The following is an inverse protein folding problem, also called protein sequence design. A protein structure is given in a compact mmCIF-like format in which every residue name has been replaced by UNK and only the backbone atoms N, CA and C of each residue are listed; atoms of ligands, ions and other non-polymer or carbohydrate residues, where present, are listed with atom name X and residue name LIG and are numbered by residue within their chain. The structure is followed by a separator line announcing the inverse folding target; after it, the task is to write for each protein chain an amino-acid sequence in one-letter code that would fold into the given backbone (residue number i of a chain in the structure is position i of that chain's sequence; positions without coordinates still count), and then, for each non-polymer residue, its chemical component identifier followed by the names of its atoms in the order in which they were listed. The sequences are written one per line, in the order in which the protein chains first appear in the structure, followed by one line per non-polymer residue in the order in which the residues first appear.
data_IF_616342744626
#
_entry.id   IF_616342744626
#
_cell.length_a   1.000
_cell.length_b   1.000
_cell.length_c   1.000
_cell.angle_alpha   90.00
_cell.angle_beta   90.00
_cell.angle_gamma   90.00
#
_symmetry.space_group_name_H-M   'P 1'
#
loop_
_entity.id
_entity.type
_entity.pdbx_description
1 polymer ?
#
# COMPACT_ATOMS: atom_id res chain seq x y z
N UNK A 1 -24.42 -29.53 -15.37
CA UNK A 1 -23.38 -28.94 -15.17
C UNK A 1 -22.19 -29.87 -14.09
N UNK A 2 -21.31 -30.23 -14.53
CA UNK A 2 -20.39 -31.12 -14.24
C UNK A 2 -18.93 -30.55 -13.91
N UNK A 3 -18.10 -30.38 -12.41
CA UNK A 3 -17.30 -29.76 -12.13
C UNK A 3 -16.36 -30.77 -11.89
N UNK A 4 -14.89 -30.40 -12.23
CA UNK A 4 -13.76 -30.85 -11.76
C UNK A 4 -12.70 -30.03 -10.83
N UNK A 5 -12.93 -30.25 -9.77
CA UNK A 5 -11.84 -29.28 -8.75
C UNK A 5 -10.51 -29.86 -9.10
N UNK A 6 -9.67 -30.78 -9.41
CA UNK A 6 -8.54 -31.18 -9.93
C UNK A 6 -8.47 -30.67 -11.06
N UNK A 7 -9.07 -30.42 -11.81
CA UNK A 7 -8.71 -30.15 -13.49
C UNK A 7 -8.92 -28.71 -13.15
N UNK A 8 -9.65 -28.31 -12.51
CA UNK A 8 -10.09 -27.15 -12.50
C UNK A 8 -11.08 -26.62 -13.89
N UNK A 9 -11.95 -27.45 -13.80
CA UNK A 9 -12.80 -27.38 -15.52
C UNK A 9 -14.22 -27.39 -14.97
N UNK A 10 -14.97 -27.04 -15.46
CA UNK A 10 -16.52 -26.54 -15.73
C UNK A 10 -17.21 -27.20 -17.19
N UNK A 11 -17.78 -28.78 -17.14
CA UNK A 11 -18.40 -28.58 -18.34
C UNK A 11 -19.78 -28.62 -18.58
N UNK A 12 -20.73 -28.52 -19.28
CA UNK A 12 -21.49 -27.70 -19.30
C UNK A 12 -22.71 -28.97 -20.12
N UNK A 13 -23.62 -29.30 -20.16
CA UNK A 13 -24.59 -29.79 -21.06
C UNK A 13 -24.91 -30.29 -22.39
N UNK A 14 -24.35 -28.84 -23.16
CA UNK A 14 -23.94 -28.56 -24.36
C UNK A 14 -22.53 -29.52 -24.69
N UNK A 15 -21.96 -29.61 -23.90
CA UNK A 15 -20.41 -30.56 -23.98
C UNK A 15 -19.74 -29.51 -23.96
N UNK A 16 -19.84 -27.93 -24.07
CA UNK A 16 -18.86 -26.96 -24.13
C UNK A 16 -17.81 -27.31 -22.73
N UNK A 17 -16.72 -26.71 -22.54
CA UNK A 17 -15.91 -27.11 -21.71
C UNK A 17 -15.05 -25.26 -20.91
N UNK A 18 -15.44 -25.23 -19.93
CA UNK A 18 -14.66 -24.02 -19.00
C UNK A 18 -13.30 -24.43 -18.58
N UNK A 19 -12.53 -23.22 -19.16
CA UNK A 19 -11.14 -24.33 -18.45
C UNK A 19 -10.69 -23.13 -17.26
N UNK A 20 -9.83 -23.09 -15.96
CA UNK A 20 -9.81 -22.14 -15.03
C UNK A 20 -7.97 -22.20 -15.09
N UNK A 21 -7.28 -21.67 -15.50
CA UNK A 21 -5.78 -21.25 -15.14
C UNK A 21 -5.24 -19.86 -14.63
N UNK A 22 -4.05 -20.19 -13.96
CA UNK A 22 -3.33 -19.10 -12.97
C UNK A 22 -2.01 -18.61 -14.82
N UNK A 23 -2.05 -17.53 -14.15
CA UNK A 23 -0.56 -17.30 -15.10
C UNK A 23 0.28 -17.42 -15.33
N UNK A 24 0.85 -18.27 -13.68
CA UNK A 24 2.10 -19.09 -13.55
C UNK A 24 2.28 -20.48 -13.56
N UNK A 25 1.25 -20.92 -14.23
CA UNK A 25 0.91 -22.13 -14.30
C UNK A 25 1.44 -23.01 -15.68
N UNK A 26 1.52 -22.38 -16.35
CA UNK A 26 1.48 -22.36 -17.83
C UNK A 26 2.48 -22.23 -18.83
N UNK A 27 3.00 -23.80 -19.57
CA UNK A 27 4.19 -24.35 -20.54
C UNK A 27 3.18 -23.24 -22.03
N UNK A 28 4.22 -22.77 -22.89
CA UNK A 28 4.04 -22.60 -24.30
C UNK A 28 3.17 -24.27 -25.24
N UNK A 29 2.24 -23.44 -25.74
CA UNK A 29 1.23 -24.60 -26.91
C UNK A 29 0.43 -25.43 -26.22
N UNK A 30 -0.78 -24.69 -25.24
CA UNK A 30 -1.62 -25.31 -24.73
C UNK A 30 -2.88 -24.64 -25.23
N UNK A 31 -3.48 -24.84 -26.16
CA UNK A 31 -5.12 -24.33 -25.98
C UNK A 31 -5.62 -23.81 -27.45
N UNK A 32 -6.47 -24.54 -27.99
CA UNK A 32 -7.17 -24.02 -29.50
C UNK A 32 -8.36 -23.32 -28.24
N UNK A 33 -8.53 -22.51 -28.24
CA UNK A 33 -9.67 -21.69 -27.46
C UNK A 33 -10.89 -21.01 -28.04
N UNK A 34 -11.92 -21.26 -27.84
CA UNK A 34 -12.85 -20.35 -28.85
C UNK A 34 -13.19 -18.89 -28.31
N UNK A 35 -12.48 -19.09 -27.41
CA UNK A 35 -13.03 -17.89 -26.09
C UNK A 35 -11.89 -17.74 -25.35
N UNK A 36 -11.56 -16.24 -24.90
CA UNK A 36 -10.48 -16.02 -23.75
C UNK A 36 -11.33 -14.91 -22.87
N UNK A 37 -10.92 -15.06 -21.39
CA UNK A 37 -10.93 -14.46 -20.67
C UNK A 37 -10.01 -14.19 -19.64
N UNK A 38 -9.56 -13.25 -19.95
CA UNK A 38 -8.27 -12.84 -18.63
C UNK A 38 -9.04 -11.71 -18.13
N UNK A 39 -9.30 -12.44 -16.34
CA UNK A 39 -9.52 -12.27 -15.25
C UNK A 39 -7.70 -11.23 -15.14
N UNK A 40 -8.30 -10.02 -13.73
CA UNK A 40 -7.18 -9.11 -13.50
C UNK A 40 -6.38 -8.86 -13.72
N UNK A 41 -6.09 -8.69 -15.59
CA UNK A 41 -5.30 -8.84 -16.66
C UNK A 41 -4.23 -7.35 -16.55
N UNK A 42 -4.87 -6.35 -15.77
CA UNK A 42 -3.33 -5.51 -15.46
C UNK A 42 -2.55 -5.67 -15.20
N UNK A 43 -2.80 -6.58 -14.42
CA UNK A 43 -1.27 -7.18 -13.13
C UNK A 43 -0.69 -8.46 -14.21
N UNK A 44 -1.01 -8.67 -15.43
CA UNK A 44 -0.61 -9.61 -16.36
C UNK A 44 0.62 -8.66 -17.03
N UNK A 45 2.01 -9.42 -16.42
CA UNK A 45 3.44 -8.59 -17.36
C UNK A 45 3.33 -9.06 -18.98
N UNK A 46 3.68 -8.03 -19.72
CA UNK A 46 4.00 -8.13 -20.91
C UNK A 46 4.64 -9.46 -21.68
N UNK A 47 5.60 -9.91 -20.78
CA UNK A 47 6.58 -10.75 -21.28
C UNK A 47 6.08 -12.29 -21.22
N UNK A 48 5.31 -13.14 -20.21
CA UNK A 48 3.96 -13.58 -19.89
C UNK A 48 3.17 -13.38 -20.90
N UNK A 49 2.48 -12.07 -21.48
CA UNK A 49 1.43 -12.32 -22.45
C UNK A 49 1.70 -12.46 -23.53
N UNK A 50 2.86 -11.64 -24.17
CA UNK A 50 3.53 -11.75 -25.54
C UNK A 50 4.27 -13.14 -25.68
N UNK A 51 5.02 -14.07 -24.67
CA UNK A 51 5.05 -15.29 -25.31
C UNK A 51 4.04 -15.90 -24.71
N UNK A 52 3.10 -16.08 -23.51
CA UNK A 52 2.23 -17.43 -23.61
C UNK A 52 1.17 -17.15 -24.45
N UNK A 53 0.35 -15.79 -23.88
CA UNK A 53 -1.25 -15.91 -24.16
C UNK A 53 -1.31 -15.49 -25.65
N UNK A 54 -0.71 -14.44 -26.19
CA UNK A 54 -0.51 -13.64 -26.97
C UNK A 54 -0.59 -14.78 -28.56
N UNK A 55 -0.22 -16.03 -28.28
CA UNK A 55 -0.29 -17.20 -29.44
C UNK A 55 -1.81 -17.32 -29.55
N UNK A 56 -2.37 -17.28 -28.23
CA UNK A 56 -3.76 -18.24 -28.17
C UNK A 56 -4.69 -17.51 -28.73
N UNK A 57 -4.74 -15.89 -28.59
CA UNK A 57 -5.33 -14.96 -28.84
C UNK A 57 -5.57 -15.00 -30.27
N UNK A 58 -4.79 -15.70 -31.62
CA UNK A 58 -4.83 -16.02 -32.86
C UNK A 58 -5.93 -16.53 -33.69
N UNK A 59 -6.57 -17.80 -32.45
CA UNK A 59 -7.28 -18.65 -32.65
C UNK A 59 -8.77 -18.49 -32.19
N UNK A 60 -8.48 -17.53 -31.23
CA UNK A 60 -9.59 -17.16 -30.32
C UNK A 60 -10.83 -16.55 -31.31
N UNK A 61 -11.99 -17.02 -31.38
CA UNK A 61 -13.15 -15.71 -31.52
C UNK A 61 -13.65 -14.55 -30.87
N UNK A 62 -13.70 -14.35 -29.76
CA UNK A 62 -13.74 -12.88 -28.71
C UNK A 62 -12.61 -13.58 -27.92
N UNK A 63 -12.14 -12.12 -27.34
CA UNK A 63 -11.29 -12.18 -26.10
C UNK A 63 -11.85 -11.31 -25.34
N UNK A 64 -11.85 -11.43 -24.00
CA UNK A 64 -11.99 -10.80 -22.94
C UNK A 64 -10.80 -10.36 -21.90
N UNK A 65 -10.85 -8.73 -21.79
CA UNK A 65 -9.63 -8.26 -20.98
C UNK A 65 -10.88 -7.80 -19.77
N UNK A 66 -10.34 -8.32 -18.38
CA UNK A 66 -11.52 -7.61 -17.38
C UNK A 66 -10.64 -7.15 -16.45
N UNK A 67 -10.63 -5.91 -15.52
CA UNK A 67 -9.53 -5.35 -14.88
C UNK A 67 -9.89 -4.23 -14.13
N UNK A 68 -9.87 -3.85 -12.51
CA UNK A 68 -9.53 -2.53 -12.71
C UNK A 68 -8.13 -2.25 -13.32
N UNK A 69 -8.01 -0.47 -13.49
CA UNK A 69 -6.79 -0.27 -14.14
C UNK A 69 -5.37 -0.25 -13.20
N UNK A 70 -4.53 -0.23 -13.34
CA UNK A 70 -3.10 -0.33 -12.56
C UNK A 70 -1.99 0.32 -13.63
N UNK A 71 -2.34 1.48 -13.47
CA UNK A 71 -1.03 2.40 -13.83
C UNK A 71 -1.21 2.39 -15.24
N UNK A 72 -0.81 3.49 -16.07
CA UNK A 72 -0.48 4.17 -17.68
C UNK A 72 0.29 3.20 -18.31
N UNK A 73 -0.37 2.46 -18.94
CA UNK A 73 0.99 1.33 -19.60
C UNK A 73 0.51 -0.36 -19.74
N UNK A 74 1.34 -1.25 -20.11
CA UNK A 74 1.60 -2.39 -19.95
C UNK A 74 0.26 -3.04 -21.08
N UNK A 75 -0.26 -4.09 -20.95
CA UNK A 75 -1.20 -4.65 -22.01
C UNK A 75 -2.88 -4.71 -21.78
N UNK A 76 -2.84 -4.37 -20.60
CA UNK A 76 -4.69 -3.83 -20.31
C UNK A 76 -4.60 -2.50 -20.97
N UNK A 77 -4.06 -1.38 -20.39
CA UNK A 77 -3.99 -0.11 -20.85
C UNK A 77 -3.94 -0.07 -22.39
N UNK A 78 -3.19 -0.72 -23.24
CA UNK A 78 -3.30 -0.78 -24.40
C UNK A 78 -4.38 -1.30 -25.11
N UNK A 79 -5.26 -2.21 -24.32
CA UNK A 79 -6.32 -3.15 -25.26
C UNK A 79 -7.77 -2.14 -25.00
N UNK A 80 -7.60 -1.34 -23.83
CA UNK A 80 -8.58 -0.18 -23.22
C UNK A 80 -8.45 0.80 -24.27
N UNK A 81 -7.10 1.17 -24.33
CA UNK A 81 -6.88 2.26 -25.49
C UNK A 81 -7.55 2.49 -27.18
N UNK A 82 -6.53 0.99 -27.83
CA UNK A 82 -7.19 0.31 -29.08
C UNK A 82 -8.64 0.34 -29.28
N UNK A 83 -9.47 0.27 -28.26
CA UNK A 83 -10.83 0.34 -28.17
C UNK A 83 -11.72 1.41 -27.86
N UNK A 84 -11.25 2.94 -27.29
CA UNK A 84 -11.02 3.71 -27.45
C UNK A 84 -10.57 4.67 -28.73
N UNK A 85 -9.74 3.95 -29.58
CA UNK A 85 -9.69 4.81 -30.68
C UNK A 85 -10.39 4.17 -32.20
N UNK A 86 -11.49 3.84 -32.06
CA UNK A 86 -12.39 3.54 -33.05
C UNK A 86 -11.53 2.03 -33.88
N UNK A 87 -10.96 1.65 -33.43
CA UNK A 87 -10.43 0.09 -34.10
C UNK A 87 -12.13 -0.71 -34.15
N UNK A 88 -12.38 -1.41 -35.01
CA UNK A 88 -13.44 -1.78 -35.70
C UNK A 88 -13.17 -3.33 -34.52
N UNK A 89 -11.92 -3.84 -34.00
CA UNK A 89 -11.95 -5.11 -33.77
C UNK A 89 -12.11 -4.94 -32.05
N UNK A 90 -11.59 -3.97 -31.75
CA UNK A 90 -11.90 -3.67 -30.06
C UNK A 90 -12.92 -3.18 -29.60
N UNK A 91 -13.56 -3.17 -28.18
CA UNK A 91 -14.90 -2.16 -27.97
C UNK A 91 -13.99 -2.21 -26.18
N UNK A 92 -13.81 -1.13 -25.67
CA UNK A 92 -13.38 -0.59 -24.56
C UNK A 92 -14.58 -0.64 -23.92
N UNK A 93 -15.15 -0.72 -22.37
CA UNK A 93 -16.07 -0.45 -21.28
C UNK A 93 -15.65 -0.21 -20.35
N UNK A 94 -16.26 0.62 -19.57
CA UNK A 94 -15.89 1.03 -18.22
C UNK A 94 -17.17 0.99 -17.41
N UNK A 95 -16.85 0.69 -16.14
CA UNK A 95 -17.85 0.53 -15.35
C UNK A 95 -17.87 1.28 -13.71
N UNK A 96 -17.79 1.97 -13.69
CA UNK A 96 -17.25 2.65 -12.18
C UNK A 96 -18.19 2.21 -10.94
N UNK A 97 -18.25 2.20 -9.83
CA UNK A 97 -18.83 1.62 -8.55
C UNK A 97 -20.54 2.48 -8.74
N UNK A 98 -20.25 4.00 -8.71
CA UNK A 98 -21.49 4.79 -8.85
C UNK A 98 -22.85 4.41 -10.71
N UNK A 99 -21.86 3.82 -11.37
CA UNK A 99 -22.65 3.33 -13.00
C UNK A 99 -22.90 1.89 -12.56
N UNK A 100 -22.58 1.32 -11.43
CA UNK A 100 -22.90 -0.33 -11.52
C UNK A 100 -24.51 -0.38 -10.78
N UNK A 101 -24.77 0.89 -10.23
CA UNK A 101 -26.57 0.42 -9.10
C UNK A 101 -26.82 -0.45 -8.22
N UNK A 102 -25.75 -0.79 -7.63
CA UNK A 102 -25.47 -1.71 -6.93
C UNK A 102 -25.71 -1.33 -5.68
N UNK A 103 -25.06 -0.45 -5.31
CA UNK A 103 -24.85 0.55 -3.89
C UNK A 103 -25.88 1.43 -4.20
N UNK A 104 -26.30 1.79 -2.39
CA UNK A 104 -26.76 3.28 -2.38
C UNK A 104 -25.92 4.29 -2.32
N UNK A 105 -26.29 5.86 -2.45
CA UNK A 105 -25.54 7.00 -2.25
C UNK A 105 -25.02 6.79 -1.06
N UNK A 106 -25.69 6.43 -0.09
CA UNK A 106 -24.59 6.48 1.40
C UNK A 106 -23.39 5.51 1.45
N UNK A 107 -23.38 4.44 1.25
CA UNK A 107 -22.89 3.68 0.87
C UNK A 107 -21.22 3.95 0.15
N UNK A 108 -22.22 4.21 -1.07
CA UNK A 108 -20.89 5.26 -1.60
C UNK A 108 -20.38 6.02 -0.96
N UNK A 109 -20.77 7.39 -0.16
CA UNK A 109 -20.07 8.01 0.03
C UNK A 109 -19.06 7.86 1.15
N UNK A 110 -19.55 6.63 1.70
CA UNK A 110 -18.77 6.01 2.81
C UNK A 110 -17.47 5.31 2.54
N UNK A 111 -17.75 4.45 1.75
CA UNK A 111 -16.47 3.74 0.60
C UNK A 111 -15.18 5.29 0.63
N UNK A 112 -16.22 5.97 -0.60
CA UNK A 112 -15.48 7.53 -0.94
C UNK A 112 -14.46 7.86 0.54
N UNK A 113 -15.48 7.83 1.67
CA UNK A 113 -14.66 9.08 2.45
C UNK A 113 -13.61 8.09 3.51
N UNK A 114 -14.17 6.49 3.60
CA UNK A 114 -13.50 5.65 4.08
C UNK A 114 -11.85 5.00 3.15
N UNK A 115 -11.70 5.51 1.90
CA UNK A 115 -10.95 5.36 0.99
C UNK A 115 -9.90 6.14 0.53
N UNK A 116 -8.38 6.09 0.43
CA UNK A 116 -7.40 7.06 0.07
C UNK A 116 -8.11 7.51 -1.46
N UNK A 117 -8.05 8.80 -1.58
CA UNK A 117 -8.69 9.22 -2.77
C UNK A 117 -8.09 8.65 -3.94
N UNK A 118 -6.73 8.28 -4.24
CA UNK A 118 -5.91 7.54 -5.38
C UNK A 118 -6.66 6.12 -5.60
N UNK A 119 -6.84 5.48 -4.56
CA UNK A 119 -7.11 4.20 -4.80
C UNK A 119 -8.95 4.21 -4.89
N UNK A 120 -9.37 5.50 -4.24
CA UNK A 120 -11.36 5.09 -4.97
C UNK A 120 -10.86 5.61 -6.09
N UNK A 121 -10.37 6.56 -6.90
CA UNK A 121 -10.24 7.05 -8.50
C UNK A 121 -9.83 5.79 -9.21
N UNK A 122 -8.95 4.99 -8.54
CA UNK A 122 -8.39 3.88 -9.35
C UNK A 122 -9.76 2.71 -9.68
N UNK A 123 -9.54 2.08 -8.41
CA UNK A 123 -10.49 0.44 -8.15
C UNK A 123 -11.81 0.80 -8.27
N UNK A 124 -12.43 1.98 -7.59
CA UNK A 124 -14.13 2.21 -8.18
C UNK A 124 -14.35 3.34 -9.07
N UNK A 125 -13.48 4.33 -9.63
CA UNK A 125 -13.71 5.18 -10.54
C UNK A 125 -13.26 4.54 -11.74
N UNK A 126 -12.40 3.52 -12.23
CA UNK A 126 -11.61 3.03 -12.71
C UNK A 126 -10.83 4.10 -14.03
N UNK A 127 -10.14 4.62 -13.08
CA UNK A 127 -9.26 5.62 -13.70
C UNK A 127 -7.55 5.00 -13.96
N UNK A 128 -7.22 5.09 -15.18
CA UNK A 128 -5.61 4.81 -15.55
C UNK A 128 -5.03 5.80 -15.00
N UNK A 129 -4.34 5.36 -13.40
CA UNK A 129 -3.37 6.83 -12.45
C UNK A 129 -1.78 6.31 -13.34
N UNK A 130 -0.97 7.63 -13.90
CA UNK A 130 0.35 7.27 -13.52
C UNK A 130 1.20 6.82 -12.30
N UNK A 131 2.46 6.34 -12.80
CA UNK A 131 3.23 5.08 -11.34
C UNK A 131 4.10 6.66 -10.96
N UNK A 132 4.33 6.41 -9.70
CA UNK A 132 5.25 7.01 -9.33
C UNK A 132 4.64 8.66 -8.72
N UNK A 133 3.70 8.21 -8.01
CA UNK A 133 2.81 9.77 -7.39
C UNK A 133 3.30 9.74 -6.12
N UNK A 134 3.25 11.08 -5.82
CA UNK A 134 3.81 11.20 -4.09
C UNK A 134 2.79 10.80 -3.54
N UNK A 135 2.96 9.73 -2.29
CA UNK A 135 2.25 9.68 -1.48
C UNK A 135 1.61 10.96 -0.72
N UNK A 136 2.60 11.92 -0.66
CA UNK A 136 1.65 13.30 0.35
C UNK A 136 1.73 14.08 -0.31
N UNK A 137 1.18 14.55 -1.46
CA UNK A 137 1.49 15.72 -2.58
C UNK A 137 1.26 16.94 -1.42
N UNK A 138 0.36 17.17 -0.88
CA UNK A 138 0.68 18.19 -0.07
C UNK A 138 1.07 18.72 1.72
N UNK A 139 2.16 18.00 1.60
CA UNK A 139 2.64 17.41 3.04
C UNK A 139 3.10 18.61 3.65
N UNK A 140 3.54 19.65 3.07
CA UNK A 140 4.31 21.11 3.17
C UNK A 140 3.09 21.77 4.19
N UNK A 141 1.70 21.71 3.66
CA UNK A 141 0.87 21.84 4.42
C UNK A 141 0.12 21.62 6.47
N UNK A 142 1.38 20.48 6.34
CA UNK A 142 1.33 19.94 7.58
C UNK A 142 2.37 20.16 8.55
N UNK A 143 3.62 21.16 7.38
CA UNK A 143 4.31 20.93 8.25
C UNK A 143 4.29 21.83 9.93
N UNK A 144 5.01 21.50 10.33
CA UNK A 144 4.86 22.62 11.94
C UNK A 144 6.69 23.10 12.09
N UNK A 145 6.43 23.96 12.84
CA UNK A 145 8.18 24.67 13.27
C UNK A 145 8.51 23.49 14.45
N UNK A 146 7.77 23.30 15.09
CA UNK A 146 8.40 22.60 16.53
C UNK A 146 6.85 21.37 16.84
N UNK A 147 7.53 20.56 17.28
CA UNK A 147 6.51 19.52 17.78
C UNK A 147 5.45 20.04 18.87
N UNK A 148 4.04 19.40 18.73
CA UNK A 148 3.04 20.05 19.10
C UNK A 148 3.25 19.58 20.89
N UNK A 149 2.67 20.90 21.36
CA UNK A 149 2.38 20.53 22.75
C UNK A 149 2.16 19.69 23.07
N UNK A 150 2.37 18.57 24.04
CA UNK A 150 2.39 16.95 24.78
C UNK A 150 0.77 17.24 25.55
N UNK A 151 0.18 16.22 24.39
CA UNK A 151 -1.43 15.24 25.04
C UNK A 151 -1.33 14.24 26.05
N UNK A 152 -2.25 14.38 26.62
CA UNK A 152 -2.74 13.03 27.43
C UNK A 152 -2.56 11.66 27.72
N UNK A 153 -2.39 11.47 25.69
CA UNK A 153 -1.88 10.33 25.26
C UNK A 153 -0.72 10.31 23.85
N UNK A 154 0.08 9.56 24.08
CA UNK A 154 1.24 10.10 23.26
C UNK A 154 1.81 8.25 22.70
N UNK A 155 1.62 8.01 21.59
CA UNK A 155 2.30 7.18 21.30
C UNK A 155 3.70 7.18 19.90
N UNK A 156 4.25 5.80 19.87
CA UNK A 156 6.02 6.05 19.00
C UNK A 156 5.78 5.18 18.05
N UNK A 157 6.67 5.52 17.09
CA UNK A 157 7.28 4.45 16.16
C UNK A 157 8.78 4.26 15.87
N UNK A 158 8.92 3.56 16.00
CA UNK A 158 10.25 3.37 15.47
C UNK A 158 10.81 2.45 14.30
N UNK A 159 11.63 3.13 13.19
CA UNK A 159 12.25 2.29 12.09
C UNK A 159 13.55 2.58 12.75
N UNK A 160 14.24 0.74 12.41
CA UNK A 160 15.72 0.72 12.61
C UNK A 160 16.65 0.56 11.74
N UNK A 161 17.52 1.62 11.85
CA UNK A 161 18.88 1.18 10.55
C UNK A 161 19.56 -0.43 10.54
N UNK A 162 19.41 -0.20 8.93
CA UNK A 162 20.26 -1.50 8.58
C UNK A 162 21.65 -1.32 9.01
N UNK A 163 22.06 -2.62 9.71
CA UNK A 163 23.26 -2.47 10.28
C UNK A 163 24.71 -2.12 9.54
N UNK A 164 24.63 -2.89 8.01
CA UNK A 164 25.79 -3.06 7.67
C UNK A 164 26.23 -2.09 6.71
N UNK A 165 25.56 -0.74 6.07
CA UNK A 165 26.42 0.23 5.35
C UNK A 165 26.62 1.98 6.05
N UNK A 166 26.25 2.08 7.32
CA UNK A 166 26.19 3.27 7.34
C UNK A 166 25.42 4.37 7.07
N UNK A 167 24.39 4.52 6.45
CA UNK A 167 23.71 5.45 5.68
C UNK A 167 22.46 5.54 6.23
N UNK A 168 21.53 4.36 7.06
CA UNK A 168 20.47 4.34 7.34
C UNK A 168 20.11 4.88 8.47
N UNK A 169 19.50 5.92 8.88
CA UNK A 169 19.04 6.17 10.19
C UNK A 169 18.42 5.80 11.21
N UNK A 170 18.23 5.52 12.25
CA UNK A 170 17.56 4.94 12.89
C UNK A 170 16.64 5.94 13.72
N UNK A 171 15.28 5.93 13.58
CA UNK A 171 14.30 7.13 13.66
C UNK A 171 13.25 6.81 14.66
N UNK A 172 12.83 7.27 16.11
CA UNK A 172 11.81 7.58 16.99
C UNK A 172 11.01 8.85 16.78
N UNK A 173 9.80 8.46 16.33
CA UNK A 173 8.72 9.28 16.27
C UNK A 173 7.80 9.46 17.20
N UNK A 174 7.37 10.22 17.89
CA UNK A 174 6.10 10.30 19.05
C UNK A 174 5.24 10.98 18.47
N UNK A 175 3.70 10.63 18.33
CA UNK A 175 2.57 11.67 17.95
C UNK A 175 1.74 11.44 19.11
N UNK A 176 0.53 12.63 18.79
CA UNK A 176 -0.41 12.33 20.04
C UNK A 176 -1.52 12.13 19.30
N UNK A 177 -2.98 11.63 19.96
CA UNK A 177 -4.05 10.73 19.35
C UNK A 177 -4.56 11.48 18.23
N UNK A 178 -4.35 12.67 17.60
CA UNK A 178 -4.69 13.31 15.96
C UNK A 178 -3.17 13.04 15.25
N UNK A 179 -2.44 12.25 15.60
CA UNK A 179 -0.95 11.83 14.74
C UNK A 179 -0.40 13.43 14.62
N UNK A 180 -0.39 14.18 15.24
CA UNK A 180 0.50 15.51 15.28
C UNK A 180 1.70 14.68 16.19
N UNK A 181 3.24 15.38 15.40
CA UNK A 181 4.17 14.91 16.08
C UNK A 181 4.75 15.65 17.00
N UNK A 182 4.97 15.39 18.07
CA UNK A 182 4.96 15.97 19.73
C UNK A 182 6.93 15.65 19.23
N UNK A 183 7.72 14.65 18.96
CA UNK A 183 9.11 14.36 18.99
C UNK A 183 9.13 13.89 18.03
N UNK A 184 10.34 13.81 17.65
CA UNK A 184 11.20 12.97 16.49
C UNK A 184 12.74 13.19 16.92
N UNK A 185 13.19 11.79 17.39
CA UNK A 185 15.03 12.08 17.52
C UNK A 185 15.27 11.26 16.27
N UNK A 186 16.10 11.70 15.22
CA UNK A 186 16.75 10.78 14.36
C UNK A 186 18.45 10.02 14.61
N UNK A 187 18.74 9.08 14.82
CA UNK A 187 20.09 8.52 15.52
C UNK A 187 21.00 8.38 13.96
N UNK A 188 21.96 8.65 13.82
CA UNK A 188 22.99 7.94 13.52
C UNK A 188 23.20 6.54 13.12
N UNK A 189 23.33 5.69 13.77
CA UNK A 189 23.48 4.28 14.70
C UNK A 189 22.48 4.14 15.27
N UNK A 190 21.96 2.87 15.57
CA UNK A 190 20.81 1.89 15.95
C UNK A 190 21.72 0.78 16.83
N UNK A 191 22.65 1.79 17.86
CA UNK A 191 23.53 0.50 19.16
C UNK A 191 23.09 0.58 20.47
N UNK A 192 23.22 -0.21 20.96
CA UNK A 192 22.63 -0.28 22.54
C UNK A 192 22.84 0.61 23.39
N UNK A 193 22.82 1.70 23.17
CA UNK A 193 22.83 3.20 23.88
C UNK A 193 21.64 3.57 23.32
N UNK A 194 21.96 3.94 21.71
CA UNK A 194 20.92 4.69 21.48
C UNK A 194 19.42 3.84 21.69
N UNK A 195 19.55 2.22 21.64
CA UNK A 195 17.99 1.90 22.20
C UNK A 195 17.79 2.03 23.39
N UNK A 196 18.61 1.95 24.30
CA UNK A 196 18.72 2.64 25.83
C UNK A 196 18.07 3.89 26.00
N UNK A 197 18.26 4.96 25.03
CA UNK A 197 18.30 5.84 25.18
C UNK A 197 16.63 6.60 24.42
N UNK A 198 16.32 5.86 23.49
CA UNK A 198 14.94 6.03 23.26
C UNK A 198 14.02 5.41 23.90
N UNK A 199 14.36 4.05 25.00
CA UNK A 199 13.10 3.69 25.93
C UNK A 199 13.35 4.95 27.39
N UNK A 200 14.20 5.33 27.42
CA UNK A 200 14.21 6.58 28.08
C UNK A 200 13.32 7.75 28.11
N UNK A 201 13.67 8.20 26.97
CA UNK A 201 13.01 9.19 26.38
C UNK A 201 11.51 8.55 26.08
N UNK A 202 10.73 7.85 25.22
CA UNK A 202 9.65 7.49 25.66
C UNK A 202 8.94 7.22 27.52
N UNK A 203 9.80 6.44 28.10
CA UNK A 203 9.54 6.54 29.48
C UNK A 203 8.93 7.67 30.12
N UNK A 204 9.98 8.61 29.89
CA UNK A 204 10.03 9.87 30.34
C UNK A 204 8.64 11.41 29.56
N UNK A 205 8.54 10.96 28.22
CA UNK A 205 7.53 11.36 27.85
C UNK A 205 6.20 11.05 28.00
N UNK A 206 6.15 9.74 28.59
CA UNK A 206 4.85 8.98 29.41
C UNK A 206 4.02 7.85 27.73
N UNK A 207 4.89 7.87 27.26
CA UNK A 207 4.51 6.84 25.74
C UNK A 207 3.63 5.73 26.03
N UNK A 208 2.21 5.79 25.48
CA UNK A 208 1.25 4.68 26.01
C UNK A 208 1.89 3.17 25.22
N UNK A 209 2.52 3.50 23.95
CA UNK A 209 2.53 2.61 23.50
C UNK A 209 3.53 2.83 21.90
N UNK A 210 3.91 1.49 21.66
CA UNK A 210 5.22 1.65 20.26
C UNK A 210 5.09 0.71 19.33
N UNK A 211 5.01 0.68 18.45
CA UNK A 211 5.19 -0.16 17.36
C UNK A 211 6.68 0.09 17.01
N UNK A 212 7.18 -0.81 16.23
CA UNK A 212 8.52 -0.96 16.02
C UNK A 212 9.06 -1.41 15.05
N UNK A 213 9.87 -1.47 13.78
CA UNK A 213 9.85 -2.62 12.64
C UNK A 213 10.93 -3.58 13.17
N UNK A 214 10.25 -4.91 12.87
CA UNK A 214 10.51 -5.94 13.68
C UNK A 214 11.56 -6.65 12.77
N UNK A 215 11.62 -6.51 11.27
CA UNK A 215 12.37 -7.34 10.94
C UNK A 215 14.11 -6.93 10.85
N UNK A 216 14.47 -8.38 10.18
CA UNK A 216 15.86 -8.61 10.27
C UNK A 216 16.34 -8.10 11.87
N UNK A 217 17.27 -6.89 12.13
CA UNK A 217 17.67 -6.86 13.48
C UNK A 217 17.21 -6.31 14.56
N UNK A 218 15.55 -5.75 13.60
CA UNK A 218 14.73 -5.45 14.60
C UNK A 218 14.40 -6.03 15.92
N UNK A 219 14.13 -7.16 15.48
CA UNK A 219 13.81 -7.56 16.77
C UNK A 219 14.18 -8.14 17.82
N UNK A 220 16.24 -8.02 18.03
CA UNK A 220 17.37 -8.31 19.11
C UNK A 220 17.57 -6.44 19.46
N UNK A 221 16.92 -5.78 18.49
CA UNK A 221 16.62 -4.55 19.19
C UNK A 221 15.41 -3.97 19.93
N UNK A 222 14.08 -4.67 19.51
CA UNK A 222 12.88 -4.59 20.73
C UNK A 222 13.04 -5.28 21.81
N UNK A 223 13.71 -6.37 21.84
CA UNK A 223 14.22 -6.81 23.21
C UNK A 223 15.14 -6.33 24.00
N UNK A 224 16.02 -5.34 23.10
CA UNK A 224 17.02 -4.35 24.23
C UNK A 224 16.37 -3.37 25.00
N UNK A 225 14.75 -2.86 23.93
CA UNK A 225 14.26 -1.74 24.88
C UNK A 225 12.95 -1.94 25.53
N UNK A 226 13.11 -3.17 25.37
CA UNK A 226 11.91 -4.26 26.55
C UNK A 226 12.02 -3.89 27.75
N UNK A 227 13.67 -4.12 27.92
CA UNK A 227 13.60 -4.32 29.10
C UNK A 227 13.84 -3.28 30.09
N UNK A 228 13.10 -1.44 29.64
CA UNK A 228 13.00 -0.36 30.27
C UNK A 228 11.85 0.15 29.87
N UNK A 229 11.18 -0.35 28.34
CA UNK A 229 10.00 -0.10 28.17
C UNK A 229 9.36 -0.69 27.43
N UNK A 230 8.09 -1.72 28.24
CA UNK A 230 7.57 -2.84 28.11
C UNK A 230 6.46 -2.65 27.07
N UNK A 231 5.72 -1.24 26.60
CA UNK A 231 4.74 -1.08 25.83
C UNK A 231 5.43 -0.99 24.65
N UNK A 232 6.54 -1.85 24.03
CA UNK A 232 6.69 -1.75 22.85
C UNK A 232 5.95 -3.25 21.77
N UNK A 233 5.92 -3.31 20.42
CA UNK A 233 5.03 -4.30 20.31
C UNK A 233 5.92 -4.31 18.66
N UNK A 234 6.46 -5.52 18.21
CA UNK A 234 7.15 -5.33 16.36
C UNK A 234 6.09 -5.52 15.82
N UNK A 235 6.08 -4.73 14.54
CA UNK A 235 5.74 -4.91 13.45
C UNK A 235 6.33 -5.71 12.13
N UNK A 236 6.42 -6.89 11.94
CA UNK A 236 6.38 -7.17 10.50
C UNK A 236 6.02 -6.57 9.61
N UNK A 237 7.22 -5.55 8.77
CA UNK A 237 7.26 -5.34 7.44
C UNK A 237 7.03 -6.07 6.42
N UNK A 238 5.99 -6.45 5.83
CA UNK A 238 5.81 -7.03 4.41
C UNK A 238 4.74 -5.88 3.47
N UNK A 239 4.79 -6.54 2.15
CA UNK A 239 4.01 -5.30 1.59
C UNK A 239 2.74 -4.71 2.08
N UNK A 240 2.06 -6.00 2.09
CA UNK A 240 0.74 -5.32 2.62
C UNK A 240 0.53 -4.85 3.77
N UNK A 241 1.40 -5.38 4.73
CA UNK A 241 1.56 -4.16 6.06
C UNK A 241 1.90 -2.86 6.27
N UNK A 242 2.86 -2.62 5.03
CA UNK A 242 3.36 -1.32 4.62
C UNK A 242 2.19 -0.85 4.19
N UNK A 243 1.34 -1.42 3.31
CA UNK A 243 0.52 -0.41 2.61
C UNK A 243 -0.35 -0.28 3.67
N UNK A 244 -1.00 -0.97 4.43
CA UNK A 244 -1.69 -0.51 5.22
C UNK A 244 -1.73 0.85 6.03
N UNK A 245 -0.28 0.86 6.54
CA UNK A 245 0.25 1.72 7.66
C UNK A 245 0.74 2.96 6.59
N UNK A 246 0.98 3.22 5.51
CA UNK A 246 1.21 3.95 4.03
C UNK A 246 -0.23 4.79 4.48
N UNK A 247 -1.28 4.27 3.35
CA UNK A 247 -2.38 4.23 3.20
C UNK A 247 -3.59 4.97 4.43
N UNK A 248 -3.19 4.38 5.73
CA UNK A 248 -3.37 5.44 6.90
C UNK A 248 -2.69 6.72 7.06
N UNK A 249 -2.20 6.94 6.76
CA UNK A 249 -1.43 8.48 7.38
C UNK A 249 -2.00 9.53 5.84
N UNK A 250 -1.63 8.75 4.67
CA UNK A 250 -2.14 9.59 3.37
C UNK A 250 -3.64 9.76 3.51
N UNK A 251 -4.65 8.98 4.01
CA UNK A 251 -6.26 9.08 4.42
C UNK A 251 -6.24 10.46 5.13
N UNK A 252 -5.31 10.25 6.28
CA UNK A 252 -5.29 11.34 7.49
C UNK A 252 -4.78 12.93 7.09
N UNK A 253 -3.83 12.87 5.94
CA UNK A 253 -3.30 13.76 5.07
C UNK A 253 -4.41 14.80 4.62
N UNK A 254 -4.73 13.84 3.89
CA UNK A 254 -6.42 14.01 3.03
C UNK A 254 -7.58 14.53 3.18
N UNK A 255 -7.29 14.41 4.89
CA UNK A 255 -8.43 14.93 6.09
C UNK A 255 -7.88 15.99 6.32
N UNK A 256 -6.66 16.60 6.38
CA UNK A 256 -6.39 17.34 7.06
C UNK A 256 -6.00 17.24 8.33
N UNK A 257 -5.99 16.12 9.03
CA UNK A 257 -5.31 15.47 10.03
C UNK A 257 -3.62 15.15 10.28
N UNK A 258 -3.37 15.25 11.06
CA UNK A 258 -1.66 15.09 11.33
C UNK A 258 -1.11 16.32 11.30
N UNK A 259 0.31 16.58 11.76
CA UNK A 259 1.21 17.29 11.47
C UNK A 259 2.60 16.55 11.72
N UNK A 260 3.60 17.19 10.55
CA UNK A 260 5.14 16.56 10.64
C UNK A 260 5.97 17.88 11.13
N UNK A 261 6.58 17.61 11.89
CA UNK A 261 7.93 18.39 12.23
C UNK A 261 8.84 18.96 11.27
N UNK A 262 8.98 20.28 11.26
CA UNK A 262 9.58 20.85 9.88
C UNK A 262 11.09 20.87 10.06
N UNK A 263 11.83 19.55 9.33
CA UNK A 263 13.44 19.74 9.07
C UNK A 263 13.84 18.87 8.02
N UNK A 264 15.11 19.30 7.80
CA UNK A 264 15.66 18.79 6.29
C UNK A 264 15.07 17.28 6.29
N UNK A 265 15.45 16.60 6.74
CA UNK A 265 15.00 15.19 6.71
C UNK A 265 14.06 14.59 6.24
N UNK A 266 12.72 15.09 7.20
CA UNK A 266 11.56 15.46 6.99
C UNK A 266 10.80 15.77 5.41
N UNK A 267 11.27 17.06 4.91
CA UNK A 267 11.14 17.26 3.64
C UNK A 267 11.67 16.61 2.58
N UNK A 268 13.27 16.28 2.98
CA UNK A 268 13.64 15.22 1.89
C UNK A 268 12.86 14.08 1.71
N UNK A 269 12.38 13.19 2.96
CA UNK A 269 11.82 11.79 3.08
C UNK A 269 10.13 11.93 2.38
N UNK A 270 9.47 13.27 3.18
CA UNK A 270 7.88 12.87 2.53
C UNK A 270 7.61 13.33 1.41
N UNK A 271 8.46 14.13 0.89
CA UNK A 271 8.81 15.42 -0.82
C UNK A 271 8.91 14.01 -1.50
N UNK A 272 9.51 13.49 -1.24
CA UNK A 272 10.11 12.13 -2.73
C UNK A 272 9.50 10.66 -2.27
N UNK A 273 8.44 10.50 -1.09
CA UNK A 273 8.05 9.13 -0.70
C UNK A 273 6.77 9.44 -1.80
N UNK A 274 6.78 7.90 -2.49
CA UNK A 274 6.22 7.60 -3.67
C UNK A 274 5.36 6.45 -3.65
N UNK A 275 4.05 5.92 -3.96
CA UNK A 275 3.40 4.70 -4.84
C UNK A 275 3.80 4.59 -5.71
N UNK A 276 4.74 3.75 -6.26
CA UNK A 276 5.15 3.00 -7.13
C UNK A 276 4.56 1.18 -7.54
N UNK A 277 4.63 0.48 -8.89
CA UNK A 277 3.62 -0.80 -9.03
C UNK A 277 5.01 -1.53 -9.57
N UNK A 278 4.85 -2.58 -9.12
CA UNK A 278 6.40 -3.86 -9.74
C UNK A 278 5.93 -3.75 -10.83
N UNK A 279 6.54 -4.32 -11.64
CA UNK A 279 6.20 -5.15 -13.18
C UNK A 279 4.83 -5.98 -13.10
N UNK A 280 4.67 -6.79 -12.21
CA UNK A 280 3.37 -7.68 -11.81
C UNK A 280 1.98 -6.90 -11.51
N UNK A 281 2.31 -5.43 -10.80
CA UNK A 281 1.12 -5.04 -11.03
C UNK A 281 1.04 -4.40 -9.10
N UNK A 282 2.07 -4.76 -8.60
CA UNK A 282 1.87 -5.12 -7.21
C UNK A 282 2.69 -3.56 -6.78
N UNK A 283 1.35 -3.02 -5.90
CA UNK A 283 2.01 -1.43 -5.37
C UNK A 283 3.24 -2.19 -4.17
N UNK A 284 3.90 -1.05 -4.42
CA UNK A 284 5.15 -0.43 -3.36
C UNK A 284 5.27 0.96 -2.53
N UNK A 285 5.59 1.44 -2.03
CA UNK A 285 5.81 2.34 -1.20
C UNK A 285 7.44 2.57 -1.12
N UNK A 286 8.22 3.52 -1.48
CA UNK A 286 9.55 3.65 -1.37
C UNK A 286 10.00 5.35 -1.99
N UNK A 287 10.96 5.49 -1.59
CA UNK A 287 11.79 6.99 -2.10
C UNK A 287 11.83 6.45 -3.79
N UNK A 288 11.63 7.92 -4.42
CA UNK A 288 11.86 7.65 -5.68
C UNK A 288 13.45 8.35 -5.76
N UNK A 289 14.20 8.56 -4.98
CA UNK A 289 15.42 9.09 -5.36
C UNK A 289 16.66 8.29 -4.43
N UNK A 290 17.57 7.45 -5.48
CA UNK A 290 17.86 6.51 -4.91
C UNK A 290 18.95 7.20 -4.21
N UNK A 291 19.37 6.81 -2.87
CA UNK A 291 19.98 7.07 -1.35
C UNK A 291 19.11 7.95 -1.02
N UNK A 292 17.92 8.12 -0.85
CA UNK A 292 17.28 8.45 -0.07
C UNK A 292 16.28 7.89 0.61
N UNK A 293 16.32 7.50 1.99
CA UNK A 293 16.18 6.52 2.92
C UNK A 293 14.39 6.96 3.58
N UNK A 294 13.81 6.21 3.60
CA UNK A 294 12.27 6.40 4.43
C UNK A 294 11.77 6.64 5.43
N UNK A 295 13.40 6.02 6.49
CA UNK A 295 13.17 5.85 8.13
C UNK A 295 12.17 6.83 8.56
N UNK A 296 11.81 8.15 8.10
CA UNK A 296 11.31 9.21 9.24
C UNK A 296 10.09 9.01 8.56
N UNK A 297 9.95 8.69 7.17
CA UNK A 297 8.57 8.40 7.17
C UNK A 297 7.59 7.12 7.56
N UNK A 298 8.58 5.86 7.81
CA UNK A 298 8.03 4.55 8.33
C UNK A 298 7.86 5.01 9.75
N UNK A 299 8.61 5.75 10.49
CA UNK A 299 8.86 5.71 12.08
C UNK A 299 7.32 6.47 12.24
N UNK A 300 7.20 7.76 10.99
CA UNK A 300 5.61 8.27 11.11
C UNK A 300 4.29 7.13 11.15
N UNK A 301 4.84 6.77 9.90
CA UNK A 301 3.39 5.88 9.49
C UNK A 301 3.70 4.74 11.05
N UNK A 302 4.29 4.05 11.69
CA UNK A 302 4.45 3.04 12.66
C UNK A 302 3.63 4.13 13.88
N UNK A 303 4.21 5.21 14.04
CA UNK A 303 3.91 5.80 15.19
C UNK A 303 1.84 6.14 15.36
N UNK A 304 1.58 6.72 14.01
CA UNK A 304 0.15 7.11 13.65
C UNK A 304 -0.34 5.60 13.93
N UNK A 305 -0.08 4.32 13.36
CA UNK A 305 -0.55 3.41 13.49
C UNK A 305 -1.28 3.20 15.17
N UNK A 306 0.23 3.29 15.51
CA UNK A 306 0.22 2.94 17.40
C UNK A 306 -0.68 3.75 17.55
N UNK A 307 -1.10 5.28 17.45
CA UNK A 307 -2.12 5.82 18.07
C UNK A 307 -3.56 5.14 17.72
N UNK A 308 -3.93 5.10 16.53
CA UNK A 308 -5.05 4.54 15.70
C UNK A 308 -5.66 3.13 16.67
N UNK A 309 -4.49 2.25 16.67
CA UNK A 309 -4.98 0.75 17.61
C UNK A 309 -5.11 0.85 18.72
N UNK A 310 -4.67 1.97 19.43
CA UNK A 310 -4.88 2.03 20.99
C UNK A 310 -5.92 2.94 21.38
N UNK A 311 -6.28 4.24 20.68
CA UNK A 311 -6.92 5.11 20.75
C UNK A 311 -8.63 4.34 20.46
N UNK A 312 -8.66 3.12 20.01
CA UNK A 312 -10.27 2.34 20.01
C UNK A 312 -10.16 1.45 21.13
N UNK A 313 -9.40 1.69 22.09
CA UNK A 313 -9.75 0.86 23.36
C UNK A 313 -10.59 1.40 24.26
N UNK A 314 -11.65 2.42 23.33
CA UNK A 314 -12.28 3.13 24.27
C UNK A 314 -13.98 2.96 23.47
N UNK A 315 -14.51 1.71 23.82
CA UNK A 315 -16.62 1.85 23.64
C UNK A 315 -16.77 1.82 21.99
N UNK A 316 -16.40 1.22 20.92
CA UNK A 316 -18.21 1.11 20.51
C UNK A 316 -18.89 0.06 21.01
N UNK A 317 -19.83 0.44 21.62
CA UNK A 317 -21.30 -0.40 22.42
C UNK A 317 -21.93 0.00 21.06
N UNK A 318 -22.01 -1.00 19.94
CA UNK A 318 -23.24 -0.77 18.98
C UNK A 318 -24.36 -1.03 19.91
N UNK A 319 -25.52 -0.47 20.06
CA UNK A 319 -26.53 -0.29 20.09
C UNK A 319 -27.57 -1.33 18.86
#
# INVERSE_FOLDING_TARGET
LASNVVQKTIQFANGSVLYFHSAEAWGRGAGNYKYLIFDECAFLDEETYNSIFQPWTLEAKKIYFCSTPSGVGGVFYDMYHKGLTGNRRYQSFSCTLEDSGLYDTQTILEIKESTPKRIYLQEYCCEFLTGGISCFPSFEERLIADGVSVSKSLFAGIDFSGAANGTDSTVLTIVNEKFEMVAQHIFSRGDTRTLEEMARIMNAMGVKHCFAEENSMGAISIEIIKKSFKKITGFVTTNDSKRNVVEHVIKNFEQGRGAIIDNPANRLQFGNFIEDRTRTGKITYHNIRDGVHDDCVISYCLACWSAKQNSRSGKYIVS
#
